data_IF_943546181923
#
_entry.id   IF_943546181923
#
_cell.length_a   1.000
_cell.length_b   1.000
_cell.length_c   1.000
_cell.angle_alpha   90.00
_cell.angle_beta   90.00
_cell.angle_gamma   90.00
#
_symmetry.space_group_name_H-M   'P 1'
#
loop_
_entity.id
_entity.type
_entity.pdbx_description
1 polymer ?
#
# COMPACT_ATOMS: atom_id res chain seq x y z
N UNK A 1 -14.49 48.90 -4.29
CA UNK A 1 -13.33 48.33 -4.09
C UNK A 1 -13.77 47.01 -3.64
N UNK A 2 -13.36 45.87 -4.22
CA UNK A 2 -13.74 44.56 -3.80
C UNK A 2 -12.20 44.11 -3.18
N UNK A 3 -12.51 43.93 -1.49
CA UNK A 3 -11.44 43.41 -0.86
C UNK A 3 -11.62 41.87 -1.30
N UNK A 4 -10.69 41.44 -1.92
CA UNK A 4 -10.45 40.28 -2.17
C UNK A 4 -10.03 39.16 -0.69
N UNK A 5 -10.86 38.81 -0.51
CA UNK A 5 -10.72 37.48 0.75
C UNK A 5 -9.75 36.88 0.78
N UNK A 6 -8.74 37.41 1.43
CA UNK A 6 -6.98 36.40 1.24
C UNK A 6 -7.89 35.01 1.87
N UNK A 7 -7.79 34.29 0.84
CA UNK A 7 -7.88 32.65 1.22
C UNK A 7 -7.02 32.22 2.28
N UNK A 8 -7.70 31.65 3.27
CA UNK A 8 -6.97 31.45 4.75
C UNK A 8 -6.01 30.32 4.20
N UNK A 9 -5.09 30.34 5.12
CA UNK A 9 -3.83 29.62 4.43
C UNK A 9 -4.69 27.98 5.44
N UNK A 10 -5.22 27.29 3.64
CA UNK A 10 -5.99 26.11 4.18
C UNK A 10 -4.89 25.31 5.12
N UNK A 11 -5.15 25.22 6.30
CA UNK A 11 -4.77 23.78 7.31
C UNK A 11 -3.98 22.97 6.57
N UNK A 12 -2.76 23.16 6.39
CA UNK A 12 -2.29 22.31 5.52
C UNK A 12 -2.54 20.55 6.41
N UNK A 13 -3.15 19.90 6.16
CA UNK A 13 -3.63 18.71 6.88
C UNK A 13 -2.99 17.74 6.59
N UNK A 14 -1.81 17.36 7.87
CA UNK A 14 -0.85 17.10 7.95
C UNK A 14 -0.93 15.67 8.33
N UNK A 15 -1.95 14.87 7.41
CA UNK A 15 -2.32 12.97 7.85
C UNK A 15 -0.74 12.30 8.20
N UNK A 16 0.18 12.22 8.14
CA UNK A 16 1.23 11.79 9.11
C UNK A 16 1.84 12.06 9.83
N UNK A 17 1.55 13.28 10.73
CA UNK A 17 1.69 13.40 11.93
C UNK A 17 0.19 13.37 12.46
N UNK A 18 -1.34 13.16 11.93
CA UNK A 18 -2.41 12.08 12.69
C UNK A 18 -1.99 11.10 12.70
N UNK A 19 -1.98 10.25 11.61
CA UNK A 19 -1.38 9.02 11.83
C UNK A 19 -0.22 8.55 13.17
N UNK A 20 0.53 9.00 12.71
CA UNK A 20 1.86 9.12 13.65
C UNK A 20 1.55 9.15 15.41
N UNK A 21 0.45 10.04 15.80
CA UNK A 21 0.08 10.34 17.07
C UNK A 21 -1.33 8.96 17.22
N UNK A 22 -2.10 8.92 15.94
CA UNK A 22 -2.81 7.66 16.39
C UNK A 22 -2.36 6.24 16.94
N UNK A 23 -0.98 6.30 15.79
CA UNK A 23 -0.57 4.74 16.14
C UNK A 23 -0.19 4.03 17.59
N UNK A 24 0.57 5.92 18.18
CA UNK A 24 0.75 5.53 19.66
C UNK A 24 -0.62 4.59 21.22
N UNK A 25 -1.38 5.48 20.46
CA UNK A 25 -2.85 5.30 21.52
C UNK A 25 -3.12 3.77 21.16
N UNK A 26 -2.97 3.17 20.25
CA UNK A 26 -3.51 2.31 19.24
C UNK A 26 -2.57 1.31 19.30
N UNK A 27 -1.39 0.93 19.59
CA UNK A 27 -0.54 0.21 19.70
C UNK A 27 -0.67 -1.28 19.63
N UNK A 28 -1.55 -1.72 20.67
CA UNK A 28 -1.85 -3.10 20.64
C UNK A 28 -3.00 -3.98 19.40
N UNK A 29 -3.96 -3.04 19.31
CA UNK A 29 -4.60 -3.12 17.65
C UNK A 29 -3.87 -3.60 16.84
N UNK A 30 -2.85 -2.06 16.10
CA UNK A 30 -2.53 -2.43 14.87
C UNK A 30 -1.42 -3.52 15.32
N UNK A 31 -0.75 -3.86 16.52
CA UNK A 31 0.07 -5.18 16.32
C UNK A 31 -0.66 -6.46 16.06
N UNK A 32 -2.04 -6.66 17.17
CA UNK A 32 -3.02 -7.35 16.54
C UNK A 32 -3.09 -7.79 15.46
N UNK A 33 -3.40 -6.59 14.42
CA UNK A 33 -4.18 -6.51 12.98
C UNK A 33 -2.94 -6.77 12.02
N UNK A 34 -1.65 -6.74 12.64
CA UNK A 34 -0.34 -7.07 11.83
C UNK A 34 -0.02 -8.64 11.78
N UNK A 35 -0.66 -9.25 12.89
CA UNK A 35 -0.27 -11.37 13.12
C UNK A 35 -0.44 -11.91 11.74
N UNK A 36 -1.76 -11.60 11.32
CA UNK A 36 -2.15 -12.19 9.77
C UNK A 36 -1.41 -12.20 8.88
N UNK A 37 -1.10 -10.98 8.56
CA UNK A 37 0.05 -10.39 7.78
C UNK A 37 1.15 -11.69 7.42
N UNK A 38 1.95 -11.21 9.18
CA UNK A 38 3.30 -11.97 9.08
C UNK A 38 2.56 -13.72 9.21
N UNK A 39 1.57 -14.05 9.53
CA UNK A 39 1.40 -15.53 9.80
C UNK A 39 1.17 -15.76 8.35
N UNK A 40 1.06 -15.06 6.82
CA UNK A 40 0.58 -15.67 5.70
C UNK A 40 2.65 -15.11 5.06
N UNK A 41 3.22 -14.59 5.46
CA UNK A 41 4.54 -14.30 5.12
C UNK A 41 5.43 -15.34 5.61
N UNK A 42 4.80 -16.00 6.44
CA UNK A 42 5.70 -16.99 7.26
C UNK A 42 5.02 -18.07 6.24
N UNK A 43 4.10 -18.99 6.27
CA UNK A 43 3.63 -20.14 5.97
C UNK A 43 3.93 -19.93 4.56
N UNK A 44 4.12 -18.64 3.55
CA UNK A 44 4.58 -18.72 2.60
C UNK A 44 6.01 -19.16 2.27
N UNK A 45 6.85 -18.78 3.44
CA UNK A 45 8.33 -18.58 3.40
C UNK A 45 8.17 -20.37 3.38
N UNK A 46 8.13 -20.95 4.41
CA UNK A 46 8.11 -22.44 4.39
C UNK A 46 7.51 -23.18 3.70
N UNK A 47 6.34 -22.68 3.32
CA UNK A 47 5.67 -23.40 1.64
C UNK A 47 6.16 -23.87 0.59
N UNK A 48 7.12 -22.28 0.72
CA UNK A 48 8.02 -22.24 -1.48
C UNK A 48 9.46 -22.93 -1.17
N UNK A 49 9.49 -23.19 0.08
CA UNK A 49 11.08 -23.77 0.55
C UNK A 49 12.09 -22.74 0.32
N UNK A 50 12.03 -21.34 0.33
CA UNK A 50 12.58 -20.16 0.07
C UNK A 50 12.65 -19.52 -1.08
N UNK A 51 12.13 -20.26 -2.29
CA UNK A 51 12.03 -20.16 -3.53
C UNK A 51 11.43 -18.98 -3.53
N UNK A 52 12.08 -17.23 -4.10
CA UNK A 52 11.27 -16.14 -4.23
C UNK A 52 10.28 -16.30 -5.14
N UNK A 53 10.15 -17.22 -6.30
CA UNK A 53 9.61 -17.27 -7.53
C UNK A 53 7.90 -18.27 -7.05
N UNK A 54 8.05 -18.61 -6.10
CA UNK A 54 6.97 -19.19 -5.33
C UNK A 54 6.16 -18.68 -4.61
N UNK A 55 7.51 -17.91 -3.77
CA UNK A 55 6.96 -17.07 -2.60
C UNK A 55 6.30 -16.02 -2.38
N UNK A 56 6.97 -15.37 -3.45
CA UNK A 56 6.02 -13.72 -3.97
C UNK A 56 4.39 -14.32 -4.09
N UNK A 57 4.14 -14.85 -5.32
CA UNK A 57 2.83 -14.81 -5.59
C UNK A 57 2.26 -15.39 -4.67
N UNK A 58 2.30 -16.45 -4.10
CA UNK A 58 2.08 -17.33 -2.90
C UNK A 58 1.49 -16.63 -1.67
N UNK A 59 2.30 -15.44 -1.59
CA UNK A 59 2.31 -14.19 -0.56
C UNK A 59 1.26 -13.30 -0.80
N UNK A 60 1.72 -12.68 -2.08
CA UNK A 60 0.45 -11.79 -3.05
C UNK A 60 -1.05 -12.15 -2.52
N UNK A 61 -1.01 -13.41 -3.49
CA UNK A 61 -2.73 -13.60 -3.32
C UNK A 61 -3.14 -14.15 -1.97
N UNK A 62 -2.50 -14.88 -1.13
CA UNK A 62 -2.83 -15.05 0.13
C UNK A 62 -2.90 -13.65 0.83
N UNK A 63 -1.58 -12.72 1.07
CA UNK A 63 -1.62 -11.62 1.49
C UNK A 63 -2.51 -10.32 1.76
N UNK A 64 -2.84 -10.19 0.31
CA UNK A 64 -3.36 -9.24 -0.17
C UNK A 64 -4.29 -8.52 0.48
N UNK A 65 -5.85 -9.76 0.83
CA UNK A 65 -7.07 -9.32 1.33
C UNK A 65 -6.33 -9.13 2.82
N UNK A 66 -5.66 -9.33 3.58
CA UNK A 66 -5.27 -9.05 5.24
C UNK A 66 -3.97 -7.57 4.82
N UNK A 67 -3.97 -7.44 3.94
CA UNK A 67 -2.95 -6.16 3.71
C UNK A 67 -3.96 -5.34 3.26
N UNK A 68 -4.72 -5.16 2.91
CA UNK A 68 -6.44 -4.25 2.37
C UNK A 68 -6.99 -3.95 3.91
N UNK A 69 -7.34 -5.26 4.58
CA UNK A 69 -7.95 -5.14 6.08
C UNK A 69 -7.31 -4.07 6.73
N UNK A 70 -5.81 -4.51 7.20
CA UNK A 70 -5.08 -3.03 7.88
C UNK A 70 -4.98 -1.96 7.06
N UNK A 71 -4.97 -1.88 5.69
CA UNK A 71 -5.25 -0.77 4.90
C UNK A 71 -6.25 -0.06 5.32
N UNK A 72 -7.63 -0.54 5.40
CA UNK A 72 -8.90 0.00 6.08
C UNK A 72 -8.45 0.23 7.08
N UNK A 73 -8.38 -0.31 8.61
CA UNK A 73 -7.72 0.05 9.49
C UNK A 73 -7.03 1.23 9.99
N UNK A 74 -5.77 1.69 8.90
CA UNK A 74 -5.19 2.49 9.26
C UNK A 74 -5.55 3.73 8.52
N UNK A 75 -6.52 3.53 7.25
CA UNK A 75 -7.21 4.41 6.75
C UNK A 75 -8.44 5.08 8.35
N UNK A 76 -8.88 4.28 8.25
CA UNK A 76 -9.84 4.69 9.73
C UNK A 76 -9.20 5.46 11.17
N UNK A 77 -8.22 4.67 11.17
CA UNK A 77 -7.42 5.05 12.32
C UNK A 77 -6.89 6.73 11.99
N UNK A 78 -6.47 7.13 10.96
CA UNK A 78 -5.82 8.25 10.66
C UNK A 78 -6.84 9.46 10.34
N UNK A 79 -8.51 8.63 9.69
CA UNK A 79 -9.54 9.65 9.42
C UNK A 79 -10.45 10.00 10.53
N UNK A 80 -10.70 9.10 11.09
CA UNK A 80 -11.93 8.86 12.06
C UNK A 80 -11.52 8.55 13.32
N UNK A 81 -10.73 8.11 13.72
CA UNK A 81 -9.51 7.78 15.35
C UNK A 81 -10.67 7.07 15.60
N UNK A 82 -11.20 5.89 14.97
CA UNK A 82 -12.17 4.68 15.46
C UNK A 82 -12.12 4.26 14.46
N UNK A 83 -12.53 2.27 14.79
CA UNK A 83 -12.54 1.21 14.35
C UNK A 83 -13.51 0.23 14.20
N UNK A 84 -14.48 0.31 13.04
CA UNK A 84 -16.03 -0.67 13.09
C UNK A 84 -15.62 -2.29 12.87
N UNK A 85 -16.42 -2.87 12.95
CA UNK A 85 -15.74 -4.39 12.44
C UNK A 85 -16.95 -4.31 10.72
N UNK A 86 -17.76 -3.14 10.88
CA UNK A 86 -18.92 -2.63 9.29
C UNK A 86 -18.32 -2.23 8.30
N UNK A 87 -16.51 -1.79 8.96
CA UNK A 87 -15.57 -1.20 8.07
C UNK A 87 -14.60 -2.31 7.22
N UNK A 88 -14.64 -3.29 7.47
CA UNK A 88 -14.45 -3.73 6.61
C UNK A 88 -15.05 -4.44 5.50
N UNK A 89 -16.17 -4.60 5.24
CA UNK A 89 -17.35 -5.19 4.52
C UNK A 89 -17.52 -3.86 3.47
N UNK A 90 -16.65 -3.07 3.39
CA UNK A 90 -17.19 -1.56 2.57
C UNK A 90 -17.05 -2.17 0.82
N UNK A 91 -17.83 -1.64 0.25
CA UNK A 91 -17.53 -1.73 -1.34
C UNK A 91 -16.35 -2.04 -2.25
N UNK A 92 -15.41 -0.77 -1.31
CA UNK A 92 -14.00 -0.79 -2.36
C UNK A 92 -13.38 -1.95 -1.50
N UNK A 93 -13.52 -2.86 -1.16
CA UNK A 93 -12.51 -3.92 -0.80
C UNK A 93 -11.92 -4.66 -1.63
N UNK A 94 -13.09 -5.24 -2.70
CA UNK A 94 -13.08 -6.00 -4.27
C UNK A 94 -11.86 -5.66 -4.77
N UNK A 95 -11.94 -4.14 -4.99
CA UNK A 95 -11.13 -3.64 -5.92
C UNK A 95 -9.81 -3.41 -5.35
N UNK A 96 -10.12 -3.20 -4.25
CA UNK A 96 -8.89 -2.59 -3.14
C UNK A 96 -7.69 -4.22 -3.35
N UNK A 97 -8.42 -4.99 -3.11
CA UNK A 97 -7.26 -6.33 -3.15
C UNK A 97 -7.26 -6.40 -4.73
N UNK A 98 -7.95 -6.10 -5.85
CA UNK A 98 -7.61 -6.17 -7.12
C UNK A 98 -6.07 -5.86 -7.16
N UNK A 99 -5.70 -4.39 -6.61
CA UNK A 99 -4.74 -3.46 -6.97
C UNK A 99 -3.34 -4.04 -6.39
N UNK A 100 -3.46 -4.59 -5.03
CA UNK A 100 -2.67 -5.15 -4.69
C UNK A 100 -2.12 -6.53 -5.03
N UNK A 101 -2.85 -7.17 -6.02
CA UNK A 101 -2.76 -8.38 -7.08
C UNK A 101 -2.23 -8.07 -8.14
N UNK A 102 -2.76 -6.88 -8.75
CA UNK A 102 -1.96 -6.12 -10.05
C UNK A 102 -0.39 -5.96 -9.88
N UNK A 103 -0.01 -5.43 -8.37
CA UNK A 103 1.10 -5.27 -8.28
C UNK A 103 2.07 -6.36 -8.05
N UNK A 104 1.11 -7.21 -7.53
CA UNK A 104 1.98 -8.81 -7.15
C UNK A 104 2.61 -9.91 -8.55
N UNK A 105 1.49 -9.30 -9.53
CA UNK A 105 1.33 -9.80 -10.72
C UNK A 105 2.91 -8.67 -11.42
N UNK A 106 2.81 -7.82 -11.37
CA UNK A 106 3.88 -7.04 -12.12
C UNK A 106 5.30 -8.04 -11.20
N UNK A 107 5.40 -7.64 -10.23
CA UNK A 107 6.77 -8.43 -9.29
C UNK A 107 6.89 -9.83 -9.74
N UNK A 108 5.93 -10.97 -10.23
CA UNK A 108 6.25 -12.05 -10.52
C UNK A 108 6.27 -12.25 -11.64
N UNK A 109 6.13 -11.50 -13.09
CA UNK A 109 6.35 -11.30 -13.80
C UNK A 109 7.75 -11.28 -14.36
N UNK A 110 7.97 -9.99 -13.46
CA UNK A 110 9.75 -9.55 -13.51
C UNK A 110 10.07 -10.61 -13.23
N UNK A 111 10.04 -11.16 -12.07
CA UNK A 111 11.00 -12.40 -11.19
C UNK A 111 11.54 -13.63 -12.68
N UNK A 112 9.70 -14.21 -12.92
CA UNK A 112 9.62 -15.01 -14.11
C UNK A 112 10.79 -14.76 -15.41
N UNK A 113 11.07 -13.55 -15.84
CA UNK A 113 11.25 -13.08 -16.41
C UNK A 113 12.98 -13.05 -16.35
N UNK A 114 13.90 -12.25 -15.42
CA UNK A 114 15.17 -12.74 -14.57
C UNK A 114 15.20 -14.34 -14.64
N UNK A 115 14.62 -15.06 -14.28
CA UNK A 115 14.96 -16.12 -14.12
C UNK A 115 15.13 -17.15 -15.55
N UNK A 116 14.02 -17.03 -16.74
CA UNK A 116 14.00 -17.55 -17.92
C UNK A 116 15.90 -16.43 -18.48
N UNK A 117 16.16 -15.36 -18.40
CA UNK A 117 17.33 -14.44 -18.67
C UNK A 117 18.69 -15.33 -18.09
N UNK A 118 18.63 -15.74 -16.51
CA UNK A 118 19.25 -16.19 -16.20
C UNK A 118 19.13 -17.92 -16.67
N UNK A 119 18.31 -18.59 -17.14
CA UNK A 119 18.59 -19.74 -17.67
C UNK A 119 18.80 -19.69 -19.36
N UNK A 120 18.75 -18.56 -20.01
CA UNK A 120 18.83 -18.49 -21.40
C UNK A 120 20.14 -17.66 -21.59
N UNK A 121 20.48 -17.22 -20.51
CA UNK A 121 21.84 -15.81 -21.43
C UNK A 121 21.38 -14.59 -22.31
N UNK A 122 20.39 -14.76 -22.47
CA UNK A 122 19.47 -13.76 -23.91
C UNK A 122 19.78 -12.83 -23.59
N UNK A 123 20.47 -11.49 -23.98
CA UNK A 123 20.30 -10.24 -24.12
C UNK A 123 18.65 -9.97 -24.56
N UNK A 124 17.89 -10.57 -25.28
CA UNK A 124 16.41 -10.91 -25.91
C UNK A 124 15.35 -10.91 -24.80
N UNK A 125 16.00 -12.06 -23.52
CA UNK A 125 15.47 -11.84 -22.48
C UNK A 125 15.74 -10.80 -21.59
N UNK A 126 16.52 -10.05 -21.13
CA UNK A 126 17.35 -8.96 -20.47
C UNK A 126 16.33 -8.00 -20.48
N UNK A 127 15.89 -7.37 -21.68
CA UNK A 127 15.39 -6.32 -21.91
C UNK A 127 13.74 -6.22 -21.85
N UNK A 128 13.44 -7.06 -21.79
CA UNK A 128 11.52 -7.41 -20.92
C UNK A 128 12.12 -7.50 -19.58
N UNK A 129 12.37 -8.08 -18.75
CA UNK A 129 13.40 -8.40 -17.18
C UNK A 129 13.12 -6.77 -16.85
N UNK A 130 14.18 -5.94 -17.68
CA UNK A 130 14.40 -4.47 -17.15
C UNK A 130 12.94 -3.82 -17.14
N UNK A 131 12.56 -4.10 -18.46
CA UNK A 131 11.09 -3.45 -18.54
C UNK A 131 10.09 -3.59 -17.10
N UNK A 132 10.28 -4.82 -16.73
CA UNK A 132 9.49 -5.47 -16.10
C UNK A 132 9.98 -4.96 -14.32
N UNK A 133 10.96 -4.36 -14.31
CA UNK A 133 11.65 -4.13 -12.62
C UNK A 133 11.20 -2.68 -12.89
N UNK A 134 11.00 -1.49 -14.19
CA UNK A 134 10.35 -0.37 -13.90
C UNK A 134 9.11 -0.66 -13.70
N UNK A 135 8.03 -1.37 -14.27
CA UNK A 135 6.50 -1.64 -14.26
C UNK A 135 6.34 -1.97 -12.73
N UNK A 136 6.45 -3.07 -12.57
CA UNK A 136 6.69 -3.61 -10.81
C UNK A 136 7.09 -2.86 -9.77
N UNK A 137 8.24 -2.23 -9.90
CA UNK A 137 8.72 -0.49 -9.23
C UNK A 137 7.23 0.51 -9.08
N UNK A 138 7.06 0.64 -10.36
CA UNK A 138 5.79 1.53 -10.19
C UNK A 138 4.75 0.94 -9.54
N UNK A 139 3.74 -0.23 -9.90
CA UNK A 139 2.69 -0.79 -9.82
C UNK A 139 2.91 -0.97 -7.99
N UNK A 140 4.43 -1.46 -7.25
CA UNK A 140 4.40 -1.34 -5.84
C UNK A 140 4.37 -0.08 -5.31
N UNK A 141 5.15 0.97 -5.98
CA UNK A 141 4.74 2.75 -5.57
C UNK A 141 3.13 2.94 -5.40
N UNK A 142 2.92 2.67 -6.52
CA UNK A 142 1.31 3.67 -6.74
C UNK A 142 0.32 2.79 -6.10
N UNK A 143 0.32 1.56 -5.68
CA UNK A 143 -0.37 0.42 -5.02
C UNK A 143 -1.24 1.51 -3.66
N UNK A 144 -0.22 1.59 -2.48
CA UNK A 144 -0.70 2.82 -1.20
C UNK A 144 -1.91 3.51 -1.92
N UNK A 145 -1.53 4.43 -2.72
CA UNK A 145 -2.74 5.49 -3.01
C UNK A 145 -4.23 4.94 -4.41
N UNK A 146 -3.23 4.09 -4.84
CA UNK A 146 -4.21 3.13 -5.61
C UNK A 146 -5.51 2.74 -4.31
N UNK A 147 -5.02 2.24 -3.40
CA UNK A 147 -5.69 1.54 -2.62
C UNK A 147 -6.94 2.37 -1.83
N UNK A 148 -6.10 3.48 -1.19
CA UNK A 148 -6.63 4.75 -0.74
C UNK A 148 -7.91 5.59 -1.65
N UNK A 149 -7.35 5.43 -3.16
CA UNK A 149 -8.84 5.67 -3.68
C UNK A 149 -9.63 4.88 -3.69
N UNK A 150 -9.33 3.82 -3.98
CA UNK A 150 -10.59 2.67 -4.04
C UNK A 150 -11.16 2.46 -3.18
N UNK A 151 -10.98 2.74 -1.87
CA UNK A 151 -11.45 2.77 -0.68
C UNK A 151 -12.13 3.67 -0.33
N UNK A 152 -11.74 4.83 -1.18
CA UNK A 152 -12.80 5.95 -0.83
C UNK A 152 -13.59 6.36 -1.75
N UNK A 153 -13.77 5.80 -2.91
CA UNK A 153 -14.32 5.85 -4.18
C UNK A 153 -14.50 4.82 -5.00
N UNK A 154 -15.34 3.45 -4.73
CA UNK A 154 -14.90 2.44 -4.84
C UNK A 154 -15.89 2.48 -6.57
N UNK A 155 -16.49 3.19 -7.07
CA UNK A 155 -16.98 3.42 -8.26
C UNK A 155 -15.89 4.16 -9.20
N UNK A 156 -14.77 4.59 -8.77
CA UNK A 156 -13.95 5.13 -9.92
C UNK A 156 -13.53 3.61 -10.69
N UNK A 157 -13.52 4.70 -11.79
CA UNK A 157 -12.71 3.59 -13.37
C UNK A 157 -11.88 3.21 -12.93
N UNK A 158 -10.81 1.94 -12.84
CA UNK A 158 -10.20 1.68 -12.57
C UNK A 158 -8.58 2.18 -13.35
N UNK A 159 -8.60 2.49 -14.68
CA UNK A 159 -7.27 3.58 -15.27
C UNK A 159 -7.36 4.64 -14.47
N UNK A 160 -8.95 5.20 -14.51
CA UNK A 160 -8.54 6.43 -13.72
C UNK A 160 -7.71 6.78 -11.97
N UNK A 161 -7.63 5.48 -11.11
CA UNK A 161 -7.13 5.38 -10.01
C UNK A 161 -5.84 4.91 -10.19
N UNK A 162 -5.22 4.88 -11.64
CA UNK A 162 -4.00 4.34 -11.44
C UNK A 162 -3.52 6.03 -12.14
N UNK A 163 -4.05 6.42 -12.73
CA UNK A 163 -3.29 7.60 -13.26
C UNK A 163 -3.66 8.63 -12.30
N UNK A 164 -4.28 8.50 -11.06
CA UNK A 164 -4.38 10.14 -10.24
C UNK A 164 -3.36 9.59 -8.80
N UNK A 165 -3.15 8.29 -9.06
CA UNK A 165 -1.83 7.74 -7.75
C UNK A 165 -0.84 7.89 -8.93
N UNK A 166 -0.51 7.48 -10.34
CA UNK A 166 0.50 8.33 -10.58
C UNK A 166 1.00 9.85 -10.27
N UNK A 167 0.12 10.38 -10.84
CA UNK A 167 0.14 12.33 -10.89
C UNK A 167 0.37 12.48 -9.22
N UNK A 168 -0.20 11.91 -7.96
CA UNK A 168 0.09 11.98 -6.74
C UNK A 168 1.23 11.27 -6.59
N UNK A 169 1.97 10.39 -6.71
CA UNK A 169 3.04 10.27 -6.96
C UNK A 169 4.75 10.88 -8.00
N UNK A 170 4.07 11.63 -9.12
CA UNK A 170 4.78 12.09 -9.49
C UNK A 170 5.63 13.99 -8.59
N UNK A 171 3.90 14.10 -7.45
CA UNK A 171 4.53 15.54 -7.50
C UNK A 171 4.96 15.73 -6.23
N UNK A 172 5.85 14.86 -5.34
CA UNK A 172 6.71 14.69 -4.07
C UNK A 172 7.38 13.83 -4.00
N UNK A 173 7.98 13.97 -3.00
CA UNK A 173 9.47 12.90 -2.70
C UNK A 173 8.99 11.37 -1.94
N UNK A 174 7.20 11.24 -1.01
CA UNK A 174 6.98 10.64 -0.74
C UNK A 174 7.17 9.12 -0.88
N UNK A 175 7.31 9.01 -2.58
CA UNK A 175 7.46 7.59 -3.52
C UNK A 175 8.77 7.30 -2.85
N UNK A 176 9.75 7.80 -2.65
CA UNK A 176 10.78 7.07 -1.54
C UNK A 176 10.94 6.35 -0.49
N UNK A 177 9.79 6.79 0.47
CA UNK A 177 9.09 6.27 1.59
C UNK A 177 8.56 5.13 1.20
N UNK A 178 7.71 5.02 0.31
CA UNK A 178 7.19 3.98 -0.05
C UNK A 178 7.59 2.95 -0.92
N UNK A 179 8.76 2.95 -1.51
CA UNK A 179 9.72 2.10 -1.92
C UNK A 179 11.04 1.56 -0.88
N UNK A 180 11.27 2.47 -0.17
CA UNK A 180 11.88 1.92 1.13
C UNK A 180 11.15 0.86 2.05
N UNK A 181 9.67 1.13 2.27
CA UNK A 181 9.06 0.60 3.17
C UNK A 181 8.76 -0.86 2.52
N UNK A 182 8.57 -0.43 0.96
CA UNK A 182 8.33 -2.06 0.31
C UNK A 182 9.75 -2.79 0.24
N UNK A 183 10.87 -2.16 -0.06
CA UNK A 183 12.40 -2.57 -0.13
C UNK A 183 12.64 -3.29 1.38
N UNK A 184 12.01 -2.84 2.84
CA UNK A 184 12.53 -2.94 4.31
C UNK A 184 11.11 -4.16 4.21
N UNK A 185 10.32 -4.47 3.60
CA UNK A 185 9.52 -5.60 3.88
C UNK A 185 9.65 -6.85 2.59
N UNK A 186 10.71 -6.98 1.94
CA UNK A 186 11.12 -7.48 0.98
C UNK A 186 12.55 -7.90 1.86
N UNK A 187 13.01 -7.10 2.36
CA UNK A 187 14.23 -7.09 3.26
C UNK A 187 13.86 -8.08 4.40
N UNK A 188 13.22 -7.64 4.92
CA UNK A 188 12.01 -8.11 6.07
C UNK A 188 11.80 -10.06 5.83
N UNK A 189 11.04 -10.10 4.30
CA UNK A 189 11.39 -10.93 4.44
C UNK A 189 11.78 -12.14 3.92
N UNK A 190 13.29 -11.23 3.41
CA UNK A 190 15.09 -12.37 3.65
C UNK A 190 15.49 -12.25 5.29
N UNK A 191 15.24 -11.47 5.75
CA UNK A 191 15.97 -11.24 7.11
C UNK A 191 15.22 -12.27 8.31
N UNK A 192 14.34 -12.81 8.19
CA UNK A 192 14.03 -14.20 9.79
C UNK A 192 13.86 -13.67 10.98
N UNK A 193 14.01 -11.48 11.06
CA UNK A 193 13.78 -11.26 12.36
C UNK A 193 12.55 -11.08 13.00
N UNK A 194 12.61 -11.96 14.17
CA UNK A 194 10.94 -12.16 14.62
C UNK A 194 10.28 -11.23 15.64
N UNK A 195 10.69 -10.25 16.18
CA UNK A 195 10.48 -9.14 17.06
C UNK A 195 9.83 -8.04 16.31
N UNK A 196 10.32 -7.89 15.23
CA UNK A 196 10.39 -6.75 14.06
C UNK A 196 8.59 -7.46 13.49
N UNK A 197 8.48 -8.61 13.21
CA UNK A 197 7.60 -9.32 12.21
C UNK A 197 6.17 -8.64 12.99
N UNK A 198 5.49 -8.39 14.23
CA UNK A 198 4.42 -7.80 14.70
C UNK A 198 4.38 -6.37 14.65
N UNK A 199 5.75 -5.38 14.28
CA UNK A 199 5.58 -4.23 14.71
C UNK A 199 5.15 -3.31 13.26
N UNK A 200 6.08 -3.99 12.23
CA UNK A 200 6.68 -3.30 10.56
C UNK A 200 5.50 -3.34 10.06
N UNK A 201 4.45 -4.24 9.71
CA UNK A 201 3.47 -4.20 9.04
C UNK A 201 2.20 -3.22 9.20
N UNK A 202 1.59 -2.51 10.55
CA UNK A 202 1.14 -2.33 10.64
C UNK A 202 1.38 -0.67 10.79
N UNK A 203 2.63 -0.28 11.18
CA UNK A 203 3.33 0.82 11.19
C UNK A 203 3.24 1.14 9.82
N UNK A 204 4.28 0.33 8.67
CA UNK A 204 3.93 0.59 7.23
C UNK A 204 2.63 0.79 6.54
N UNK A 205 1.49 0.58 6.54
CA UNK A 205 0.15 0.17 6.46
C UNK A 205 0.12 1.85 7.37
N UNK A 206 -0.46 2.44 7.93
CA UNK A 206 -0.34 3.51 8.85
C UNK A 206 0.84 4.33 7.85
N UNK A 207 1.65 4.61 7.97
CA UNK A 207 2.57 5.42 7.38
C UNK A 207 2.37 5.47 5.87
N UNK A 208 2.05 4.02 5.26
CA UNK A 208 1.72 4.54 3.72
C UNK A 208 0.01 5.06 3.57
N UNK A 209 -1.06 4.45 4.47
CA UNK A 209 -2.21 5.35 3.78
C UNK A 209 -2.11 7.11 4.30
N UNK A 210 -1.43 7.80 5.21
CA UNK A 210 -0.87 8.71 5.82
C UNK A 210 -0.04 9.60 4.77
N UNK A 211 0.95 8.79 3.90
CA UNK A 211 1.95 9.49 2.51
C UNK A 211 0.72 9.59 1.82
N UNK A 212 -0.38 8.78 1.11
CA UNK A 212 -1.26 8.63 0.22
C UNK A 212 -2.11 9.45 0.52
N UNK A 213 -2.53 9.74 1.64
CA UNK A 213 -3.48 10.89 1.70
C UNK A 213 -3.03 12.52 1.82
N UNK A 214 -1.57 12.83 2.08
CA UNK A 214 -0.63 13.81 1.80
C UNK A 214 -0.39 14.26 0.42
N UNK A 215 -0.42 12.89 -0.50
CA UNK A 215 -0.04 13.10 -1.74
C UNK A 215 -1.05 13.69 -2.49
N UNK A 216 -2.49 13.19 -1.74
CA UNK A 216 -3.79 13.40 -2.54
C UNK A 216 -4.07 14.72 -2.20
N UNK A 217 -4.18 14.86 -1.47
CA UNK A 217 -4.63 16.10 -0.65
C UNK A 217 -3.68 17.56 -1.45
N UNK A 218 -2.49 16.80 -1.60
CA UNK A 218 -1.93 18.15 -2.29
C UNK A 218 -2.58 18.24 -4.21
N UNK A 219 -3.24 17.25 -4.50
CA UNK A 219 -3.55 17.04 -5.81
C UNK A 219 -5.40 17.84 -5.60
N UNK A 220 -5.05 18.26 -4.18
CA UNK A 220 -7.17 18.80 -4.08
C UNK A 220 -7.31 17.85 -3.67
N UNK A 221 -7.49 16.65 -3.82
CA UNK A 221 -8.28 14.80 -3.29
C UNK A 221 -7.88 15.02 -1.90
N UNK A 222 -9.68 16.00 -0.87
CA UNK A 222 -9.65 14.84 -0.18
C UNK A 222 -10.18 13.89 0.18
N UNK A 223 -10.37 13.19 1.66
CA UNK A 223 -10.83 12.02 1.88
C UNK A 223 -12.43 12.15 1.91
N UNK A 224 -13.64 11.67 1.73
CA UNK A 224 -15.09 11.46 2.32
C UNK A 224 -14.85 11.03 3.58
N UNK A 225 -15.18 12.23 4.88
CA UNK A 225 -15.31 11.92 5.83
C UNK A 225 -17.04 11.68 5.79
N UNK A 226 -17.18 10.05 6.22
CA UNK A 226 -18.30 9.37 6.21
C UNK A 226 -19.06 10.19 7.44
N UNK A 227 -19.60 11.04 8.04
CA UNK A 227 -20.20 12.06 8.92
C UNK A 227 -21.28 10.80 8.85
N UNK A 228 -21.13 9.67 9.89
CA UNK A 228 -22.42 9.03 10.54
C UNK A 228 -23.55 9.92 10.77
N UNK A 229 -24.73 10.84 10.00
CA UNK A 229 -25.97 10.67 10.84
C UNK A 229 -26.49 9.22 10.54
N UNK A 230 -26.48 8.22 11.03
CA UNK A 230 -27.97 7.76 11.18
C UNK A 230 -27.56 6.85 12.77
#
# INVERSE_FOLDING_TARGET
>A
MRTLATAAPAVEEDWLRRGARALWSRAPWVLAASAPVLAVAVATGWLSGGRLLVAVPAAGVAGAPVLVALAIVAQRLVLDGEVRARDLRGPGWAPAVGAFWAATAAVTLTLAAFEVYGRTESAAALVPALAGCVVAAYAVALAPAAVALLLDRPDAPWRRVWVVALLAAARRPVPVLGGWVAAALLGWLGLRLQVLLLVVPGIAAVVLVSAAWTALAGLGVTPSRHTSQD
#
